data_IF_091210021423
#
_entry.id   IF_091210021423
#
_cell.length_a   1.000
_cell.length_b   1.000
_cell.length_c   1.000
_cell.angle_alpha   90.00
_cell.angle_beta   90.00
_cell.angle_gamma   90.00
#
_symmetry.space_group_name_H-M   'P 1'
#
loop_
_entity.id
_entity.type
_entity.pdbx_description
1 polymer ?
#
# COMPACT_ATOMS: atom_id res chain seq x y z
N UNK A 1 4.60 39.18 -8.77
CA UNK A 1 3.01 38.93 -9.29
C UNK A 1 3.51 37.34 -9.54
N UNK A 2 4.38 37.23 -10.62
CA UNK A 2 4.67 35.94 -11.12
C UNK A 2 5.83 34.56 -10.31
N UNK A 3 6.58 35.63 -9.52
CA UNK A 3 7.09 34.73 -8.57
C UNK A 3 5.75 33.85 -7.53
N UNK A 4 4.91 34.59 -6.67
CA UNK A 4 3.70 33.99 -5.97
C UNK A 4 3.07 33.26 -6.44
N UNK A 5 2.56 33.43 -7.97
CA UNK A 5 2.08 32.11 -8.70
C UNK A 5 2.87 30.66 -9.03
N UNK A 6 4.21 30.95 -9.21
CA UNK A 6 4.96 29.83 -9.23
C UNK A 6 4.83 29.10 -8.07
N UNK A 7 5.44 29.87 -6.36
CA UNK A 7 5.34 29.07 -5.39
C UNK A 7 4.15 28.41 -5.31
N UNK A 8 2.57 29.23 -5.70
CA UNK A 8 1.58 28.65 -5.78
C UNK A 8 1.33 27.25 -6.63
N UNK A 9 1.94 27.28 -7.78
CA UNK A 9 2.09 25.77 -8.68
C UNK A 9 2.93 24.69 -8.17
N UNK A 10 4.15 25.16 -7.22
CA UNK A 10 4.55 24.31 -6.31
C UNK A 10 3.74 23.62 -5.43
N UNK A 11 3.12 24.28 -4.35
CA UNK A 11 2.53 23.76 -3.46
C UNK A 11 1.66 22.62 -3.85
N UNK A 12 0.56 22.97 -5.16
CA UNK A 12 -0.27 22.33 -5.68
C UNK A 12 0.10 21.24 -6.14
N UNK A 13 1.49 20.98 -6.61
CA UNK A 13 2.59 20.05 -7.44
C UNK A 13 2.54 19.34 -5.64
N UNK A 14 3.26 19.58 -5.15
CA UNK A 14 3.43 19.02 -3.95
C UNK A 14 2.43 18.30 -2.98
N UNK A 15 0.84 18.48 -3.22
CA UNK A 15 -0.14 18.26 -2.23
C UNK A 15 -1.04 17.25 -3.22
N UNK A 16 -0.35 16.47 -4.09
CA UNK A 16 -0.91 15.69 -5.40
C UNK A 16 -0.38 14.66 -4.70
N UNK A 17 0.99 14.36 -4.17
CA UNK A 17 1.30 13.21 -3.59
C UNK A 17 1.21 12.67 -2.11
N UNK A 18 0.49 11.18 -2.42
CA UNK A 18 0.03 10.56 -1.37
C UNK A 18 -1.33 10.30 -1.74
N UNK A 19 -2.69 11.16 -1.83
CA UNK A 19 -3.84 10.56 -1.85
C UNK A 19 -4.23 9.20 -1.68
N UNK A 20 -3.92 8.73 -2.31
CA UNK A 20 -3.84 7.06 -2.84
C UNK A 20 -3.62 5.84 -2.50
N UNK A 21 -3.06 5.56 -0.57
CA UNK A 21 -2.55 4.90 -0.26
C UNK A 21 -3.33 4.65 1.36
N UNK A 22 -4.18 3.59 1.21
CA UNK A 22 -4.33 3.84 2.72
C UNK A 22 -4.51 2.60 3.42
N UNK A 23 -3.74 2.78 4.82
CA UNK A 23 -3.86 1.69 5.39
C UNK A 23 -4.81 1.41 6.70
N UNK A 24 -5.93 0.80 7.06
CA UNK A 24 -6.14 -0.03 7.91
C UNK A 24 -5.91 -0.82 9.00
N UNK A 25 -6.31 -0.61 10.04
CA UNK A 25 -6.22 -2.09 11.37
C UNK A 25 -6.88 -3.08 10.76
N UNK A 26 -6.86 -4.10 11.61
CA UNK A 26 -7.33 -5.29 11.46
C UNK A 26 -8.73 -5.11 11.51
N UNK A 27 -8.80 -4.56 12.97
CA UNK A 27 -10.15 -4.21 12.72
C UNK A 27 -11.15 -3.28 12.33
N UNK A 28 -10.26 -2.82 10.98
CA UNK A 28 -10.70 -1.63 9.55
C UNK A 28 -11.04 -0.26 10.44
N UNK A 29 -10.18 -0.16 11.09
CA UNK A 29 -10.02 1.81 11.54
C UNK A 29 -9.35 2.43 10.69
N UNK A 30 -8.98 3.33 10.20
CA UNK A 30 -8.17 3.71 9.18
C UNK A 30 -6.60 4.62 10.10
N UNK A 31 -6.01 3.87 9.59
CA UNK A 31 -4.37 4.48 10.58
C UNK A 31 -3.53 5.40 9.43
N UNK A 32 -2.90 6.38 10.45
CA UNK A 32 -2.21 7.23 9.52
C UNK A 32 -0.83 7.00 9.56
N UNK A 33 -0.60 6.62 7.90
CA UNK A 33 0.86 5.91 7.48
C UNK A 33 2.12 6.72 8.01
N UNK A 34 1.93 7.47 8.36
CA UNK A 34 3.04 8.28 9.05
C UNK A 34 3.90 7.67 10.87
N UNK A 35 2.79 7.28 10.89
CA UNK A 35 2.86 6.40 12.26
C UNK A 35 3.35 5.52 12.52
N UNK A 36 3.64 4.80 11.45
CA UNK A 36 3.62 3.38 11.07
C UNK A 36 5.07 2.72 10.82
N UNK A 37 5.91 2.80 11.99
CA UNK A 37 7.06 2.68 12.17
C UNK A 37 7.73 1.50 12.65
N UNK A 38 7.32 0.56 12.07
CA UNK A 38 7.58 -0.89 12.61
C UNK A 38 8.84 -1.66 11.95
N UNK A 39 9.58 -2.30 12.40
CA UNK A 39 11.07 -2.40 12.07
C UNK A 39 10.66 -4.09 11.03
N UNK A 40 10.81 -3.94 10.11
CA UNK A 40 10.57 -5.10 9.10
C UNK A 40 11.43 -6.20 9.98
N UNK A 41 11.29 -7.92 9.00
CA UNK A 41 11.43 -8.85 9.85
C UNK A 41 13.33 -8.79 9.50
N UNK A 42 14.01 -8.63 8.61
CA UNK A 42 14.96 -8.59 7.84
C UNK A 42 15.47 -9.82 6.47
N UNK A 43 14.40 -10.41 6.58
CA UNK A 43 13.87 -11.24 5.63
C UNK A 43 13.90 -10.30 3.85
N UNK A 44 14.71 -10.06 3.22
CA UNK A 44 15.18 -8.99 2.35
C UNK A 44 14.24 -8.84 1.12
N UNK A 45 13.52 -9.85 0.88
CA UNK A 45 12.69 -9.86 -0.55
C UNK A 45 11.13 -9.69 -0.39
N UNK A 46 11.01 -8.49 -1.16
CA UNK A 46 9.48 -8.49 -1.13
C UNK A 46 8.99 -8.44 -2.09
N UNK A 47 7.74 -9.06 -1.74
CA UNK A 47 6.97 -10.10 -2.08
C UNK A 47 6.01 -9.79 -2.82
N UNK A 48 5.23 -9.61 -3.78
CA UNK A 48 3.24 -9.80 -4.03
C UNK A 48 2.88 -11.08 -4.19
N UNK A 49 2.00 -11.58 -3.62
CA UNK A 49 1.35 -12.78 -3.91
C UNK A 49 0.24 -12.53 -4.54
N UNK A 50 -0.71 -13.49 -5.16
CA UNK A 50 -1.87 -13.45 -5.74
C UNK A 50 -2.78 -14.23 -4.89
N UNK A 51 -2.26 -15.29 -4.32
CA UNK A 51 -3.07 -16.02 -3.80
C UNK A 51 -2.23 -16.56 -2.07
N UNK A 52 -3.09 -16.45 -1.13
CA UNK A 52 -2.47 -16.59 0.09
C UNK A 52 -1.39 -18.05 0.20
N UNK A 53 -2.00 -19.12 -0.81
CA UNK A 53 -1.62 -20.50 -0.84
C UNK A 53 -0.17 -20.22 -1.41
N UNK A 54 0.33 -19.48 -1.98
CA UNK A 54 1.83 -19.49 -2.28
C UNK A 54 2.42 -18.91 -1.14
N UNK A 55 2.12 -18.70 -0.08
CA UNK A 55 3.08 -18.51 1.11
C UNK A 55 3.22 -19.76 1.53
N UNK A 56 5.04 -20.26 1.63
CA UNK A 56 5.81 -21.08 1.97
C UNK A 56 6.25 -21.01 3.76
N UNK A 57 6.12 -19.72 3.95
CA UNK A 57 6.45 -19.47 5.49
C UNK A 57 5.14 -18.85 6.21
N UNK A 58 5.60 -19.12 7.52
CA UNK A 58 4.17 -18.56 8.88
C UNK A 58 4.30 -17.53 9.04
N UNK A 59 3.34 -16.35 8.63
CA UNK A 59 3.01 -14.89 8.83
C UNK A 59 1.82 -14.60 9.62
N UNK A 60 2.25 -13.32 10.55
CA UNK A 60 0.88 -12.73 10.30
C UNK A 60 0.25 -11.41 9.63
N UNK A 61 -1.03 -11.23 9.53
CA UNK A 61 -1.74 -10.00 9.18
C UNK A 61 -1.55 -8.43 9.88
N UNK A 62 -0.83 -8.06 9.68
CA UNK A 62 -0.39 -6.31 9.83
C UNK A 62 -1.26 -5.47 9.95
N UNK A 63 -1.80 -5.21 8.52
CA UNK A 63 -2.87 -3.90 7.87
C UNK A 63 -3.53 -4.78 6.44
N UNK A 64 -4.42 -3.60 6.36
CA UNK A 64 -5.02 -4.23 5.14
C UNK A 64 -4.93 -2.60 4.27
N UNK A 65 -4.84 -2.42 3.35
CA UNK A 65 -4.41 -1.19 2.04
C UNK A 65 -5.33 -1.24 1.33
N UNK A 66 -5.82 -0.08 1.26
CA UNK A 66 -6.40 0.31 -0.34
C UNK A 66 -5.59 1.16 -0.99
N UNK A 67 -5.68 1.10 -2.55
CA UNK A 67 -4.64 1.95 -2.95
C UNK A 67 -5.76 2.37 -3.98
N UNK A 68 -5.75 3.52 -4.74
CA UNK A 68 -6.42 3.92 -6.27
C UNK A 68 -5.51 4.24 -7.19
N UNK A 69 -5.75 3.52 -7.90
CA UNK A 69 -4.96 2.88 -9.38
C UNK A 69 -5.81 2.99 -10.37
N UNK A 70 -5.85 4.25 -11.69
CA UNK A 70 -6.16 4.25 -12.43
C UNK A 70 -6.02 3.82 -13.72
N UNK A 71 -4.91 3.19 -13.95
CA UNK A 71 -4.76 2.38 -15.27
C UNK A 71 -5.22 1.02 -15.75
N UNK A 72 -5.49 1.25 -17.08
CA UNK A 72 -6.02 0.36 -17.86
C UNK A 72 -5.44 -0.92 -18.38
N UNK A 73 -4.99 -1.58 -17.13
CA UNK A 73 -4.28 -2.71 -17.37
C UNK A 73 -3.55 -3.90 -16.15
N UNK A 74 -2.65 -4.40 -16.28
CA UNK A 74 -2.31 -5.39 -14.56
C UNK A 74 -1.55 -4.36 -14.21
N UNK A 75 -1.96 -3.74 -12.96
CA UNK A 75 -0.77 -2.74 -12.05
C UNK A 75 0.65 -3.54 -11.59
N UNK A 76 0.68 -4.92 -11.61
CA UNK A 76 1.90 -5.37 -11.69
C UNK A 76 2.74 -5.45 -12.68
N UNK A 77 2.48 -4.78 -13.84
CA UNK A 77 3.64 -4.24 -14.69
C UNK A 77 4.04 -3.08 -14.95
N UNK A 78 3.15 -2.43 -14.13
CA UNK A 78 3.65 -0.87 -13.71
C UNK A 78 5.08 -0.36 -12.84
N UNK A 79 5.63 -0.20 -13.23
CA UNK A 79 6.76 -0.71 -12.43
C UNK A 79 6.99 0.75 -11.42
N UNK A 80 6.74 2.08 -11.36
CA UNK A 80 6.42 3.10 -10.64
C UNK A 80 5.45 2.63 -9.71
N UNK A 81 3.84 2.26 -9.81
CA UNK A 81 3.33 1.61 -9.09
C UNK A 81 3.92 0.71 -7.73
N UNK A 82 4.44 -0.23 -8.06
CA UNK A 82 5.19 -1.43 -8.24
C UNK A 82 5.97 -1.10 -6.61
N UNK A 83 6.89 0.19 -7.25
CA UNK A 83 7.95 0.33 -6.26
C UNK A 83 7.58 1.53 -5.40
N UNK A 84 5.78 1.96 -5.59
CA UNK A 84 5.38 2.88 -4.54
C UNK A 84 4.99 1.92 -3.31
N UNK A 85 4.18 0.75 -3.86
CA UNK A 85 3.73 -0.31 -3.10
C UNK A 85 4.68 -1.17 -2.26
N UNK A 86 5.96 -1.38 -2.53
CA UNK A 86 7.10 -2.04 -2.42
C UNK A 86 7.84 -0.73 -0.81
N UNK A 87 8.00 0.35 -1.47
CA UNK A 87 8.73 1.43 -0.43
C UNK A 87 7.57 1.79 1.12
N UNK A 88 6.09 1.81 0.28
CA UNK A 88 5.23 1.85 1.32
C UNK A 88 5.13 0.36 2.75
N UNK A 89 5.01 -0.64 2.19
CA UNK A 89 4.89 -1.51 2.60
C UNK A 89 6.24 -1.63 3.90
N UNK A 90 7.19 -1.74 3.36
CA UNK A 90 8.93 -2.33 3.73
C UNK A 90 9.02 -1.11 5.09
N UNK A 91 7.95 -0.05 4.86
CA UNK A 91 8.20 1.53 5.98
C UNK A 91 7.08 0.56 6.55
N UNK A 92 5.78 0.60 6.46
CA UNK A 92 4.65 0.08 7.46
C UNK A 92 5.71 -1.29 8.55
N UNK A 93 6.88 -1.76 8.09
CA UNK A 93 7.68 -3.27 8.40
C UNK A 93 7.07 -4.16 7.99
N UNK A 94 6.01 -4.32 7.32
CA UNK A 94 5.73 -5.49 6.24
C UNK A 94 6.50 -6.30 5.35
N UNK A 95 6.56 -7.70 5.21
CA UNK A 95 7.49 -8.43 4.32
C UNK A 95 7.42 -8.27 2.83
N UNK A 96 5.49 -8.60 3.14
CA UNK A 96 5.21 -9.13 2.07
C UNK A 96 3.50 -8.69 1.55
N UNK A 97 2.75 -8.41 0.26
CA UNK A 97 1.55 -8.16 0.48
C UNK A 97 0.81 -9.61 -0.36
N UNK A 98 -0.30 -9.52 -0.23
CA UNK A 98 -1.67 -10.04 -0.61
C UNK A 98 -2.41 -9.29 -1.98
N UNK A 99 -2.50 -9.72 -2.87
CA UNK A 99 -3.77 -9.02 -3.38
C UNK A 99 -4.80 -9.80 -3.01
N UNK A 100 -5.91 -8.78 -2.65
CA UNK A 100 -7.07 -9.14 -2.47
C UNK A 100 -8.25 -8.83 -3.81
N UNK A 101 -8.40 -9.23 -4.32
CA UNK A 101 -8.96 -8.68 -5.40
C UNK A 101 -10.78 -9.05 -4.90
N UNK A 102 -11.17 -10.13 -4.87
CA UNK A 102 -12.53 -10.53 -4.17
C UNK A 102 -13.26 -10.21 -3.43
N UNK A 103 -12.37 -9.32 -2.60
CA UNK A 103 -13.13 -9.01 -1.02
C UNK A 103 -13.66 -7.89 -0.95
N UNK A 104 -14.76 -8.33 -1.07
CA UNK A 104 -15.31 -7.16 -1.19
C UNK A 104 -16.16 -6.45 0.57
N UNK A 105 -15.88 -7.20 1.16
CA UNK A 105 -15.92 -7.17 2.92
C UNK A 105 -15.01 -5.76 3.63
N UNK A 106 -13.80 -5.91 2.70
CA UNK A 106 -13.22 -4.36 3.19
C UNK A 106 -13.94 -3.01 3.56
N UNK A 107 -13.53 -2.60 4.49
CA UNK A 107 -13.98 -1.31 5.04
C UNK A 107 -13.96 -0.32 4.36
N UNK A 108 -15.18 0.50 4.06
CA UNK A 108 -15.19 1.16 2.93
C UNK A 108 -15.23 0.77 1.35
N UNK A 109 -15.74 -0.77 0.98
CA UNK A 109 -15.39 -1.13 -0.06
C UNK A 109 -15.97 -0.32 -1.39
N UNK A 110 -14.79 0.01 -1.91
CA UNK A 110 -14.99 0.98 -3.40
C UNK A 110 -14.40 -0.47 -5.09
N UNK A 111 -14.88 -0.10 -5.56
CA UNK A 111 -14.43 -1.49 -6.80
C UNK A 111 -13.76 -0.49 -7.36
N UNK A 112 -13.66 0.26 -7.27
CA UNK A 112 -12.31 1.41 -8.44
C UNK A 112 -10.93 1.39 -7.31
N UNK A 113 -11.16 0.77 -6.49
CA UNK A 113 -9.87 0.75 -5.50
C UNK A 113 -8.79 -1.08 -5.82
N UNK A 114 -7.65 -1.17 -5.73
CA UNK A 114 -7.36 -2.36 -5.27
C UNK A 114 -6.90 -2.85 -3.52
N UNK A 115 -6.99 -3.63 -3.32
CA UNK A 115 -6.86 -4.26 -2.11
C UNK A 115 -5.88 -4.93 -1.98
N UNK A 116 -5.25 -4.85 -0.92
CA UNK A 116 -4.26 -6.06 -0.59
C UNK A 116 -3.98 -6.10 1.08
N UNK A 117 -3.77 -7.12 1.69
CA UNK A 117 -3.37 -7.23 3.49
C UNK A 117 -1.60 -7.44 2.92
N UNK A 118 -1.13 -6.55 3.90
CA UNK A 118 -0.13 -6.37 4.40
C UNK A 118 0.69 -7.65 5.69
N UNK A 119 1.32 -8.34 5.13
CA UNK A 119 1.68 -9.25 6.15
C UNK A 119 3.42 -9.63 6.07
N UNK A 120 3.85 -10.02 7.88
CA UNK A 120 5.09 -10.12 8.27
C UNK A 120 5.17 -11.57 9.01
N UNK A 121 6.48 -11.87 7.65
CA UNK A 121 6.69 -13.66 8.38
C UNK A 121 6.86 -13.89 9.88
N UNK A 122 7.27 -14.74 10.51
CA UNK A 122 7.31 -15.36 11.71
C UNK A 122 8.70 -15.87 11.36
N UNK A 123 9.67 -14.98 12.45
CA UNK A 123 11.41 -15.85 13.11
C UNK A 123 11.11 -17.17 13.60
#
# INVERSE_FOLDING_TARGET
>A
MIRLVLYFCLIILFSCVDKHFIAYSIDGEKLNYEDLHTSSSGISDFKLFFNKDEIDLEYTILHFIATDYYYYGQFFFDKNFMSMLKNKTLHMGADALIYEKDRTDFPNYNENYLYFTAIKYKN
#
